data_IF_932318249299
#
_entry.id   IF_932318249299
#
_cell.length_a   1.000
_cell.length_b   1.000
_cell.length_c   1.000
_cell.angle_alpha   90.00
_cell.angle_beta   90.00
_cell.angle_gamma   90.00
#
_symmetry.space_group_name_H-M   'P 1'
#
loop_
_entity.id
_entity.type
_entity.pdbx_description
1 polymer ?
#
# COMPACT_ATOMS: atom_id res chain seq x y z
N UNK A 1 -26.19 10.36 2.52
CA UNK A 1 -26.16 9.67 3.04
C UNK A 1 -24.66 9.55 4.22
N UNK A 2 -25.14 10.06 5.57
CA UNK A 2 -23.80 9.86 6.37
C UNK A 2 -23.55 8.55 6.64
N UNK A 3 -22.64 7.83 6.15
CA UNK A 3 -21.98 6.92 6.38
C UNK A 3 -21.64 7.17 8.05
N UNK A 4 -21.89 6.17 8.98
CA UNK A 4 -21.58 6.35 10.29
C UNK A 4 -19.39 5.81 9.90
N UNK A 5 -18.31 7.10 10.23
CA UNK A 5 -17.37 6.91 10.28
C UNK A 5 -17.07 6.23 11.59
N UNK A 6 -17.10 5.24 11.71
CA UNK A 6 -16.77 4.66 12.86
C UNK A 6 -15.54 4.64 13.60
N UNK A 7 -14.56 4.66 14.77
CA UNK A 7 -13.51 5.21 15.16
C UNK A 7 -12.78 5.11 14.06
N UNK A 8 -11.95 6.13 13.96
CA UNK A 8 -10.86 6.28 13.10
C UNK A 8 -9.80 5.31 13.19
N UNK A 9 -9.53 4.24 12.36
CA UNK A 9 -8.47 3.42 13.09
C UNK A 9 -7.10 4.48 12.56
N UNK A 10 -6.75 5.62 13.31
CA UNK A 10 -5.73 6.04 12.82
C UNK A 10 -4.53 5.31 13.73
N UNK A 11 -3.31 4.86 13.01
CA UNK A 11 -2.22 4.63 13.90
C UNK A 11 -1.52 5.86 13.82
N UNK A 12 -1.08 6.97 15.03
CA UNK A 12 -0.22 7.75 15.10
C UNK A 12 1.42 7.10 14.69
N UNK A 13 1.47 5.94 14.73
CA UNK A 13 3.07 5.72 14.25
C UNK A 13 3.30 5.88 13.13
N UNK A 14 2.45 5.05 12.38
CA UNK A 14 2.26 5.05 11.06
C UNK A 14 2.38 6.26 10.47
N UNK A 15 1.19 7.26 10.69
CA UNK A 15 1.47 8.46 10.38
C UNK A 15 2.42 9.49 10.31
N UNK A 16 2.78 9.65 11.75
CA UNK A 16 4.51 9.70 12.07
C UNK A 16 5.95 9.28 11.04
N UNK A 17 5.56 8.08 10.94
CA UNK A 17 6.79 7.50 9.61
C UNK A 17 6.61 7.67 8.45
N UNK A 18 4.93 8.38 8.16
CA UNK A 18 5.10 8.50 7.35
C UNK A 18 5.16 10.04 6.46
N UNK A 19 4.98 10.96 7.49
CA UNK A 19 5.44 12.43 7.78
C UNK A 19 6.34 12.50 7.81
N UNK A 20 7.56 11.57 8.57
CA UNK A 20 8.76 12.04 8.53
C UNK A 20 9.46 11.32 6.98
N UNK A 21 9.04 10.34 6.90
CA UNK A 21 9.97 10.44 5.22
C UNK A 21 9.52 11.30 4.62
N UNK A 22 8.46 11.84 4.26
CA UNK A 22 7.99 12.92 3.29
C UNK A 22 8.79 14.26 3.61
N UNK A 23 9.02 15.10 4.97
CA UNK A 23 9.90 15.98 5.64
C UNK A 23 11.22 15.49 4.98
N UNK A 24 11.93 14.68 4.97
CA UNK A 24 13.14 14.11 4.36
C UNK A 24 13.53 14.15 3.25
N UNK A 25 11.98 14.66 2.54
CA UNK A 25 12.29 14.18 0.66
C UNK A 25 12.50 12.98 0.37
N UNK A 26 11.36 11.96 1.02
CA UNK A 26 11.47 10.38 0.37
C UNK A 26 9.79 10.60 -0.29
N UNK A 27 9.99 9.29 -1.29
CA UNK A 27 8.68 9.21 -1.76
C UNK A 27 7.74 8.68 -0.49
N UNK A 28 6.45 8.73 -0.74
CA UNK A 28 5.48 7.95 -0.14
C UNK A 28 4.23 7.88 -1.29
N UNK A 29 4.08 6.40 -1.98
CA UNK A 29 3.48 5.82 -2.75
C UNK A 29 2.08 5.01 -2.15
N UNK A 30 0.85 5.71 -2.98
CA UNK A 30 -0.26 5.09 -2.19
C UNK A 30 -0.72 4.53 -3.56
N UNK A 31 -0.82 2.55 -3.75
CA UNK A 31 -1.89 1.85 -4.22
C UNK A 31 -3.22 1.37 -4.11
N UNK A 32 -3.57 1.44 -5.05
CA UNK A 32 -5.23 0.68 -4.48
C UNK A 32 -5.34 -0.30 -5.07
N UNK A 33 -6.45 -1.01 -5.60
CA UNK A 33 -6.91 -2.26 -5.78
C UNK A 33 -5.42 -2.80 -6.43
N UNK A 34 -5.28 -4.25 -6.38
CA UNK A 34 -4.95 -5.02 -6.59
C UNK A 34 -5.48 -6.81 -7.34
N UNK A 35 -6.57 -6.91 -6.47
CA UNK A 35 -7.43 -7.73 -6.88
C UNK A 35 -6.75 -9.07 -7.49
N UNK A 36 -5.50 -9.45 -6.37
CA UNK A 36 -4.87 -10.84 -7.06
C UNK A 36 -3.95 -10.62 -8.02
N UNK A 37 -3.40 -9.77 -8.57
CA UNK A 37 -2.90 -9.47 -9.92
C UNK A 37 -1.74 -9.59 -9.80
N UNK A 38 -0.95 -10.35 -9.03
CA UNK A 38 0.68 -10.35 -8.22
C UNK A 38 1.52 -9.90 -9.68
N UNK A 39 1.65 -10.42 -10.86
CA UNK A 39 2.21 -9.62 -12.20
C UNK A 39 2.42 -8.28 -12.22
N UNK A 40 1.03 -7.91 -12.19
CA UNK A 40 0.98 -6.60 -12.12
C UNK A 40 1.63 -6.01 -11.54
N UNK A 41 1.44 -5.97 -10.16
CA UNK A 41 1.96 -5.38 -8.86
C UNK A 41 3.28 -5.25 -8.91
N UNK A 42 3.95 -7.10 -8.93
CA UNK A 42 5.49 -6.77 -9.20
C UNK A 42 5.97 -6.04 -10.74
N UNK A 43 5.33 -5.86 -11.41
CA UNK A 43 5.51 -5.07 -12.17
C UNK A 43 6.11 -3.86 -11.99
N UNK A 44 4.47 -3.20 -11.16
CA UNK A 44 4.58 -1.58 -10.94
C UNK A 44 6.00 -1.58 -9.60
N UNK A 45 6.01 -2.32 -8.57
CA UNK A 45 7.10 -2.25 -7.57
C UNK A 45 8.54 -2.05 -8.52
N UNK A 46 9.07 -2.97 -9.73
CA UNK A 46 9.84 -2.66 -10.46
C UNK A 46 9.91 -1.23 -11.05
N UNK A 47 8.92 -0.88 -11.20
CA UNK A 47 8.71 0.20 -12.16
C UNK A 47 8.93 1.72 -11.08
N UNK A 48 8.25 1.29 -10.29
CA UNK A 48 9.14 2.66 -9.08
C UNK A 48 10.14 2.49 -8.55
N UNK A 49 11.03 1.95 -8.64
CA UNK A 49 12.55 2.01 -8.62
C UNK A 49 12.56 2.54 -6.72
N UNK A 50 12.06 1.74 -6.19
CA UNK A 50 12.17 2.04 -4.81
C UNK A 50 13.69 2.55 -4.18
N UNK A 51 13.46 3.24 -3.55
CA UNK A 51 14.80 3.40 -2.52
C UNK A 51 14.28 3.17 -1.24
N UNK A 52 15.26 2.40 -0.43
CA UNK A 52 14.84 2.06 0.86
C UNK A 52 14.42 3.06 1.63
N UNK A 53 14.32 4.27 1.99
CA UNK A 53 13.97 4.75 2.72
C UNK A 53 12.16 5.28 2.04
N UNK A 54 11.80 4.87 0.96
CA UNK A 54 10.72 5.28 0.62
C UNK A 54 9.58 4.35 1.31
N UNK A 55 8.45 4.29 0.79
CA UNK A 55 6.94 3.64 1.94
C UNK A 55 6.11 3.76 0.68
N UNK A 56 5.42 1.90 0.64
CA UNK A 56 4.56 2.03 -0.35
C UNK A 56 2.99 1.76 0.46
N UNK A 57 1.99 2.35 0.46
CA UNK A 57 0.72 2.12 1.36
C UNK A 57 0.01 1.49 0.42
N UNK A 58 -0.31 0.05 0.69
CA UNK A 58 -1.95 -0.51 -0.44
C UNK A 58 -2.92 0.02 0.43
N UNK A 59 -3.99 0.34 -0.19
CA UNK A 59 -5.45 1.38 0.25
C UNK A 59 -6.26 0.18 0.28
N UNK A 60 -6.12 -0.93 -0.23
CA UNK A 60 -6.94 -2.21 0.00
C UNK A 60 -6.96 -2.72 -1.13
N UNK A 61 -8.42 -4.08 -1.19
CA UNK A 61 -8.56 -4.60 -2.32
C UNK A 61 -7.33 -5.42 -2.69
N UNK A 62 -6.75 -6.30 -1.90
CA UNK A 62 -5.35 -7.22 -2.32
C UNK A 62 -5.54 -8.46 -3.24
N UNK A 63 -6.80 -9.08 -2.57
CA UNK A 63 -7.05 -10.00 -3.01
C UNK A 63 -8.64 -9.86 -3.63
N UNK A 64 -8.62 -10.93 -4.05
CA UNK A 64 -9.96 -11.35 -4.95
C UNK A 64 -10.09 -10.95 -6.56
N UNK A 65 -10.53 -12.03 -7.38
CA UNK A 65 -10.84 -11.42 -8.67
C UNK A 65 -9.85 -11.73 -9.65
N UNK A 66 -8.57 -11.48 -9.60
CA UNK A 66 -7.28 -11.53 -9.71
C UNK A 66 -6.98 -13.54 -10.05
N UNK A 67 -5.63 -13.64 -10.55
CA UNK A 67 -5.27 -15.31 -11.22
C UNK A 67 -4.35 -15.49 -9.72
N UNK A 68 -3.74 -15.09 -8.77
CA UNK A 68 -3.51 -15.27 -7.80
C UNK A 68 -3.17 -14.31 -6.48
N UNK A 69 -4.23 -14.49 -5.66
CA UNK A 69 -4.42 -14.10 -4.38
C UNK A 69 -3.45 -13.93 -3.13
N UNK A 70 -3.19 -15.80 -3.10
CA UNK A 70 -2.48 -15.97 -2.02
C UNK A 70 -0.96 -15.32 -2.34
N UNK A 71 0.11 -15.20 -3.60
CA UNK A 71 0.86 -14.66 -4.00
C UNK A 71 1.38 -13.02 -3.53
N UNK A 72 0.02 -12.35 -3.91
CA UNK A 72 0.06 -11.44 -3.51
C UNK A 72 0.44 -11.37 -1.91
N UNK A 73 -0.43 -11.65 -1.36
CA UNK A 73 -0.10 -11.60 0.71
C UNK A 73 1.13 -12.18 0.56
N UNK A 74 1.92 -13.36 0.17
CA UNK A 74 2.75 -13.95 0.17
C UNK A 74 3.81 -12.66 0.07
N UNK A 75 4.12 -11.69 -1.17
CA UNK A 75 4.66 -10.94 -1.22
C UNK A 75 4.50 -9.53 -0.72
N UNK A 76 3.94 -9.43 -0.29
CA UNK A 76 3.95 -7.87 0.71
C UNK A 76 4.11 -8.36 2.43
N UNK A 77 4.02 -9.49 2.79
CA UNK A 77 4.41 -9.61 4.08
C UNK A 77 6.26 -10.12 4.29
#
# INVERSE_FOLDING_TARGET
>A
MDLPLGPSFRDAHIEADLQARLDEGRNVWAIGDIHGHLGTFRALMHRLKLNPEDRVVCLGDMIDRGPDSAGVIDFIR
#
